data_IF_111442072260
#
_entry.id   IF_111442072260
#
_cell.length_a   1.000
_cell.length_b   1.000
_cell.length_c   1.000
_cell.angle_alpha   90.00
_cell.angle_beta   90.00
_cell.angle_gamma   90.00
#
_symmetry.space_group_name_H-M   'P 1'
#
loop_
_entity.id
_entity.type
_entity.pdbx_description
1 polymer ?
#
# COMPACT_ATOMS: atom_id res chain seq x y z
N UNK A 1 -6.56 -17.28 -42.52
CA UNK A 1 -6.05 -18.40 -41.46
C UNK A 1 -4.63 -18.04 -41.08
N UNK A 2 -3.58 -18.13 -41.99
CA UNK A 2 -2.29 -17.74 -41.04
C UNK A 2 -1.78 -16.37 -41.06
N UNK A 3 -2.48 -15.30 -41.60
CA UNK A 3 -2.56 -14.03 -41.05
C UNK A 3 -3.32 -13.84 -39.47
N UNK A 4 -4.39 -14.83 -39.74
CA UNK A 4 -5.00 -13.77 -37.92
C UNK A 4 -3.85 -14.65 -37.27
N UNK A 5 -3.36 -15.95 -37.46
CA UNK A 5 -2.74 -16.50 -36.38
C UNK A 5 -1.55 -15.88 -35.87
N UNK A 6 -0.65 -14.84 -36.84
CA UNK A 6 0.08 -13.57 -37.23
C UNK A 6 -0.52 -12.54 -36.28
N UNK A 7 -1.56 -12.12 -36.10
CA UNK A 7 -2.21 -10.80 -35.52
C UNK A 7 -2.69 -11.30 -34.12
N UNK A 8 -2.68 -12.14 -34.33
CA UNK A 8 -3.55 -12.96 -32.46
C UNK A 8 -1.43 -13.38 -31.63
N UNK A 9 -0.79 -13.94 -32.34
CA UNK A 9 0.48 -13.69 -31.48
C UNK A 9 0.94 -12.32 -31.12
N UNK A 10 0.85 -11.51 -32.20
CA UNK A 10 1.01 -9.85 -31.98
C UNK A 10 0.20 -9.22 -30.71
N UNK A 11 -0.94 -9.72 -30.83
CA UNK A 11 -1.80 -8.74 -29.37
C UNK A 11 -1.39 -9.63 -28.30
N UNK A 12 -1.14 -11.43 -28.09
CA UNK A 12 -0.38 -11.84 -27.14
C UNK A 12 0.45 -11.50 -26.67
N UNK A 13 1.42 -10.95 -27.61
CA UNK A 13 3.10 -9.94 -27.03
C UNK A 13 2.52 -9.01 -26.39
N UNK A 14 1.51 -8.09 -27.00
CA UNK A 14 1.64 -7.01 -26.44
C UNK A 14 0.22 -6.83 -25.17
N UNK A 15 0.04 -8.12 -25.00
CA UNK A 15 -0.83 -8.12 -23.66
C UNK A 15 0.47 -8.99 -22.52
N UNK A 16 1.22 -9.43 -22.80
CA UNK A 16 2.29 -10.08 -21.91
C UNK A 16 2.99 -8.80 -21.24
N UNK A 17 3.45 -7.80 -22.77
CA UNK A 17 4.48 -7.13 -22.38
C UNK A 17 3.42 -5.40 -21.14
N UNK A 18 2.03 -5.77 -21.86
CA UNK A 18 1.41 -4.67 -20.66
C UNK A 18 0.87 -5.24 -19.33
N UNK A 19 0.90 -6.57 -19.13
CA UNK A 19 0.75 -7.23 -17.83
C UNK A 19 2.49 -7.20 -17.49
N UNK A 20 3.30 -7.49 -17.97
CA UNK A 20 4.62 -6.99 -17.16
C UNK A 20 4.69 -5.90 -16.51
N UNK A 21 4.60 -4.64 -17.61
CA UNK A 21 4.38 -3.51 -16.79
C UNK A 21 3.32 -2.83 -15.67
N UNK A 22 2.52 -3.51 -16.04
CA UNK A 22 1.36 -3.47 -14.41
C UNK A 22 2.10 -3.82 -13.40
N UNK A 23 2.70 -5.25 -13.11
CA UNK A 23 3.15 -6.02 -12.38
C UNK A 23 4.56 -5.13 -11.76
N UNK A 24 5.40 -4.88 -12.68
CA UNK A 24 6.19 -3.43 -11.92
C UNK A 24 5.80 -2.45 -11.51
N UNK A 25 4.46 -1.83 -11.86
CA UNK A 25 3.52 -0.42 -11.10
C UNK A 25 2.99 -1.02 -10.19
N UNK A 26 2.99 -2.02 -9.78
CA UNK A 26 2.36 -2.76 -8.37
C UNK A 26 3.02 -2.72 -7.74
N UNK A 27 4.43 -3.31 -7.96
CA UNK A 27 5.29 -3.50 -6.87
C UNK A 27 6.03 -2.22 -6.62
N UNK A 28 6.28 -1.49 -7.49
CA UNK A 28 6.69 0.28 -7.14
C UNK A 28 5.61 0.69 -5.90
N UNK A 29 3.91 0.45 -6.18
CA UNK A 29 2.98 0.60 -5.56
C UNK A 29 3.12 0.49 -4.20
N UNK A 30 3.51 -1.25 -4.50
CA UNK A 30 3.30 -2.06 -2.98
C UNK A 30 4.56 -1.40 -2.02
N UNK A 31 5.61 -1.16 -2.90
CA UNK A 31 6.72 -0.69 -1.84
C UNK A 31 6.85 0.52 -1.40
N UNK A 32 6.09 1.93 -2.18
CA UNK A 32 5.33 3.05 -1.52
C UNK A 32 4.33 2.86 -0.23
N UNK A 33 3.75 1.61 -0.66
CA UNK A 33 2.46 1.50 0.52
C UNK A 33 3.03 1.30 1.64
N UNK A 34 4.20 -0.02 1.40
CA UNK A 34 4.89 -0.44 2.89
C UNK A 34 6.08 0.61 3.51
N UNK A 35 5.21 1.96 3.86
CA UNK A 35 6.16 2.53 4.64
C UNK A 35 6.55 2.05 5.93
N UNK A 36 7.67 1.89 6.05
CA UNK A 36 8.05 1.59 7.68
C UNK A 36 7.45 2.90 8.58
N UNK A 37 6.82 1.88 10.03
CA UNK A 37 5.93 3.17 10.91
C UNK A 37 7.42 3.91 11.63
N UNK A 38 7.03 5.77 10.83
CA UNK A 38 7.80 7.05 12.04
C UNK A 38 7.95 7.12 13.20
N UNK A 39 9.35 7.29 13.32
CA UNK A 39 9.08 7.03 15.23
C UNK A 39 8.26 7.60 16.27
N UNK A 40 7.65 9.31 15.49
CA UNK A 40 6.97 9.70 16.22
C UNK A 40 5.54 9.52 16.47
N UNK A 41 5.00 8.69 15.66
CA UNK A 41 4.04 7.61 15.49
C UNK A 41 4.18 6.34 16.70
N UNK A 42 5.02 6.00 17.44
CA UNK A 42 4.92 5.22 17.91
C UNK A 42 4.63 5.23 19.21
N UNK A 43 4.32 5.69 19.69
CA UNK A 43 3.99 6.28 21.12
C UNK A 43 2.29 5.77 20.92
N UNK A 44 1.76 6.52 20.00
CA UNK A 44 0.37 6.70 19.55
C UNK A 44 -0.11 5.68 19.10
N UNK A 45 0.49 4.83 18.12
CA UNK A 45 0.15 3.74 17.99
C UNK A 45 0.33 2.47 18.76
N UNK A 46 1.44 2.60 20.17
CA UNK A 46 1.32 1.90 21.17
C UNK A 46 0.50 2.18 22.14
N UNK A 47 0.09 3.06 22.50
CA UNK A 47 -1.52 3.55 22.80
C UNK A 47 -3.04 3.40 22.32
N UNK A 48 -2.93 2.99 21.14
CA UNK A 48 -4.13 2.55 20.23
C UNK A 48 -3.96 1.05 20.27
N UNK A 49 -3.12 0.37 19.78
CA UNK A 49 -3.06 -1.28 20.47
C UNK A 49 -3.52 -1.62 21.71
N UNK A 50 -2.81 -0.57 22.67
CA UNK A 50 -3.16 -1.26 23.91
C UNK A 50 -4.78 -0.75 24.61
N UNK A 51 -4.82 0.80 23.93
CA UNK A 51 -6.68 0.64 23.85
C UNK A 51 -7.57 -0.02 23.19
N UNK A 52 -6.93 -1.27 22.01
CA UNK A 52 -7.85 -1.86 21.23
C UNK A 52 -8.10 -1.45 20.11
N UNK A 53 -8.60 -0.05 19.98
CA UNK A 53 -8.17 0.61 18.76
C UNK A 53 -8.15 -0.15 17.41
N UNK A 54 -7.11 -0.41 17.21
CA UNK A 54 -5.92 -1.03 16.33
C UNK A 54 -5.08 -2.08 16.63
N UNK A 55 -5.92 -2.94 15.66
CA UNK A 55 -5.57 -4.63 16.05
C UNK A 55 -3.92 -4.77 14.67
N UNK A 56 -3.90 -4.03 13.93
CA UNK A 56 -2.75 -3.90 12.93
C UNK A 56 -1.83 -2.55 12.89
N UNK A 57 -0.95 -2.50 13.60
CA UNK A 57 -0.27 -1.00 13.26
C UNK A 57 0.57 -1.33 12.24
N UNK A 58 1.07 -2.39 11.31
CA UNK A 58 1.77 -2.14 10.35
C UNK A 58 1.40 -1.86 9.06
N UNK A 59 2.28 -1.48 8.19
CA UNK A 59 1.38 -1.62 6.91
C UNK A 59 0.93 -0.61 6.51
N UNK A 60 0.21 0.21 7.26
CA UNK A 60 -0.12 1.64 6.80
C UNK A 60 0.24 2.65 6.49
N UNK A 61 -0.84 3.45 5.73
CA UNK A 61 -0.39 5.16 4.93
C UNK A 61 -0.05 5.77 6.14
N UNK A 62 0.59 6.59 5.85
CA UNK A 62 1.42 7.90 6.29
C UNK A 62 0.65 8.73 6.98
N UNK A 63 -0.57 8.97 6.15
CA UNK A 63 -1.96 10.03 6.40
C UNK A 63 -2.67 9.02 7.91
N UNK A 64 -3.01 7.57 7.82
CA UNK A 64 -3.35 6.95 9.06
C UNK A 64 -2.13 7.24 10.69
N UNK A 65 -1.15 7.45 9.99
CA UNK A 65 -0.38 7.82 11.72
C UNK A 65 -0.78 9.10 12.10
N UNK A 66 -0.82 9.81 11.29
CA UNK A 66 -1.18 11.38 11.15
C UNK A 66 -2.61 11.92 12.04
N UNK A 67 -3.35 10.90 11.27
CA UNK A 67 -4.90 10.89 11.83
C UNK A 67 -5.07 10.37 13.31
N UNK A 68 -4.19 9.08 12.94
CA UNK A 68 -3.93 8.54 14.67
C UNK A 68 -3.40 9.33 15.47
N UNK A 69 -2.34 10.00 15.39
CA UNK A 69 -1.87 11.34 16.61
C UNK A 69 -2.71 12.19 16.59
N UNK A 70 -3.34 12.57 15.52
CA UNK A 70 -4.44 13.88 15.40
C UNK A 70 -5.84 13.54 16.13
N UNK A 71 -6.51 12.14 16.43
CA UNK A 71 -7.39 12.21 17.45
C UNK A 71 -6.64 12.00 18.84
N UNK A 72 -5.33 10.94 18.91
CA UNK A 72 -5.07 11.04 20.45
C UNK A 72 -4.74 11.97 20.85
N UNK A 73 -4.10 13.44 20.14
CA UNK A 73 -3.90 14.62 20.92
C UNK A 73 -5.40 14.95 20.89
N UNK A 74 -5.95 14.90 20.56
CA UNK A 74 -7.26 15.61 20.57
C UNK A 74 -8.60 15.29 21.70
N UNK A 75 -8.07 13.81 21.76
CA UNK A 75 -8.91 13.13 22.73
C UNK A 75 -7.62 12.86 24.39
N UNK A 76 -6.89 13.78 24.30
CA UNK A 76 -6.15 13.41 25.21
C UNK A 76 -5.25 11.95 25.74
N UNK A 77 -5.39 11.22 25.18
CA UNK A 77 -4.86 9.88 24.99
C UNK A 77 -3.27 10.01 25.62
N UNK A 78 -2.15 10.78 25.05
CA UNK A 78 -1.00 11.48 24.66
C UNK A 78 -1.23 12.82 24.54
#
# INVERSE_FOLDING_TARGET
MLNEIEVLKGQVQTLLNTADAHIEKINELEAKASIPMPEWAREAVSAAVSSGLIDTPEGRSYDFYSLLLTVFRRKGLI
#
